data_IF_925882548827
#
_entry.id   IF_925882548827
#
_cell.length_a   1.000
_cell.length_b   1.000
_cell.length_c   1.000
_cell.angle_alpha   90.00
_cell.angle_beta   90.00
_cell.angle_gamma   90.00
#
_symmetry.space_group_name_H-M   'P 1'
#
loop_
_entity.id
_entity.type
_entity.pdbx_description
1 polymer ?
#
# COMPACT_ATOMS: atom_id res chain seq x y z
N UNK A 1 47.96 14.01 64.02
CA UNK A 1 47.18 14.91 62.72
C UNK A 1 46.76 13.16 62.15
N UNK A 2 45.85 12.57 63.11
CA UNK A 2 45.04 11.43 62.20
C UNK A 2 43.53 11.46 62.71
N UNK A 3 43.56 11.78 63.51
CA UNK A 3 41.87 12.72 63.59
C UNK A 3 41.06 13.12 63.05
N UNK A 4 41.37 14.16 62.12
CA UNK A 4 40.61 15.22 61.54
C UNK A 4 40.21 14.46 59.96
N UNK A 5 40.52 13.20 59.33
CA UNK A 5 40.34 12.73 58.36
C UNK A 5 39.57 11.44 58.50
N UNK A 6 39.33 10.60 59.75
CA UNK A 6 38.37 9.78 59.54
C UNK A 6 37.05 10.50 60.02
N UNK A 7 36.64 12.05 60.55
CA UNK A 7 35.30 12.55 60.42
C UNK A 7 34.89 12.84 58.98
N UNK A 8 35.62 13.07 57.80
CA UNK A 8 35.21 13.59 56.98
C UNK A 8 35.08 12.38 55.66
N UNK A 9 35.65 11.16 56.17
CA UNK A 9 35.81 10.12 55.21
C UNK A 9 34.13 9.11 55.14
N UNK A 10 33.28 9.18 56.08
CA UNK A 10 31.87 9.03 55.62
C UNK A 10 31.06 10.30 55.00
N UNK A 11 31.65 11.14 54.59
CA UNK A 11 30.90 12.67 53.71
C UNK A 11 31.58 12.36 52.45
N UNK A 12 32.67 11.77 52.56
CA UNK A 12 33.14 11.72 50.97
C UNK A 12 32.37 10.31 50.13
N UNK A 13 32.26 9.32 51.28
CA UNK A 13 31.66 7.84 50.74
C UNK A 13 30.49 8.15 50.27
N UNK A 14 29.56 9.07 50.95
CA UNK A 14 28.72 9.39 50.59
C UNK A 14 28.00 10.43 49.46
N UNK A 15 29.22 11.17 49.22
CA UNK A 15 28.76 11.79 48.36
C UNK A 15 29.61 10.80 46.95
N UNK A 16 30.57 10.63 47.18
CA UNK A 16 31.00 9.63 45.90
C UNK A 16 30.08 8.64 45.66
N UNK A 17 29.30 8.04 46.58
CA UNK A 17 28.16 6.75 46.58
C UNK A 17 26.67 8.05 45.82
N UNK A 18 26.96 8.86 45.76
CA UNK A 18 25.83 9.82 45.53
C UNK A 18 25.83 9.72 43.92
N UNK A 19 27.35 10.62 43.14
CA UNK A 19 27.31 11.01 42.03
C UNK A 19 27.74 9.88 40.94
N UNK A 20 27.90 8.38 41.72
CA UNK A 20 27.90 7.26 41.15
C UNK A 20 26.66 7.25 40.35
N UNK A 21 25.83 6.69 41.86
CA UNK A 21 24.25 6.29 41.84
C UNK A 21 23.49 7.44 40.30
N UNK A 22 24.10 9.01 40.32
CA UNK A 22 23.04 9.73 39.80
C UNK A 22 23.65 9.50 38.16
N UNK A 23 25.04 9.65 37.88
CA UNK A 23 25.67 8.87 37.01
C UNK A 23 24.73 8.08 36.22
N UNK A 24 24.76 6.64 37.11
CA UNK A 24 24.44 5.94 36.63
C UNK A 24 22.50 6.17 36.11
N UNK A 25 21.56 6.82 36.84
CA UNK A 25 20.36 6.92 36.46
C UNK A 25 20.30 7.50 35.07
N UNK A 26 21.22 8.78 35.03
CA UNK A 26 21.28 9.73 33.60
C UNK A 26 21.78 8.79 32.46
N UNK A 27 22.81 7.72 32.97
CA UNK A 27 23.07 6.92 31.49
C UNK A 27 21.72 6.36 31.09
N UNK A 28 20.86 5.30 32.30
CA UNK A 28 20.00 4.65 32.29
C UNK A 28 18.71 4.84 31.36
N UNK A 29 18.65 6.45 31.72
CA UNK A 29 17.40 6.95 31.10
C UNK A 29 17.68 7.73 29.96
N UNK A 30 18.97 8.28 29.48
CA UNK A 30 19.32 8.27 27.90
C UNK A 30 19.18 7.30 27.06
N UNK A 31 19.69 5.96 27.58
CA UNK A 31 19.65 4.99 27.05
C UNK A 31 17.85 4.77 27.05
N UNK A 32 17.27 4.37 27.78
CA UNK A 32 15.65 4.38 27.72
C UNK A 32 15.05 5.61 26.74
N UNK A 33 15.43 6.65 26.72
CA UNK A 33 14.94 7.71 26.14
C UNK A 33 14.80 7.45 24.41
N UNK A 34 16.32 6.54 24.05
CA UNK A 34 16.71 6.57 22.86
C UNK A 34 15.92 5.17 22.45
N UNK A 35 16.08 4.16 23.34
CA UNK A 35 15.41 2.82 22.67
C UNK A 35 13.39 3.34 22.26
N UNK A 36 13.24 4.01 23.39
CA UNK A 36 11.74 4.90 23.07
C UNK A 36 11.62 5.49 21.47
N UNK A 37 11.95 6.18 21.59
CA UNK A 37 12.30 7.13 20.09
C UNK A 37 12.67 6.05 18.55
N UNK A 38 13.67 5.01 18.82
CA UNK A 38 13.54 4.14 18.19
C UNK A 38 12.55 3.05 17.98
N UNK A 39 11.86 3.02 18.69
CA UNK A 39 10.40 2.06 18.18
C UNK A 39 9.31 2.55 18.24
N UNK A 40 9.17 4.22 18.41
CA UNK A 40 8.22 4.81 17.80
C UNK A 40 8.65 5.25 16.18
N UNK A 41 9.88 5.21 16.36
CA UNK A 41 10.05 5.22 14.83
C UNK A 41 10.22 4.42 13.95
N UNK A 42 10.21 3.19 14.62
CA UNK A 42 10.13 1.60 13.66
C UNK A 42 8.70 1.29 13.57
N UNK A 43 7.84 1.76 14.56
CA UNK A 43 6.10 1.47 14.40
C UNK A 43 5.80 3.02 13.38
N UNK A 44 6.47 3.90 13.47
CA UNK A 44 6.00 5.28 12.18
C UNK A 44 5.99 4.40 10.68
N UNK A 45 7.93 3.75 10.67
CA UNK A 45 7.98 3.12 9.86
C UNK A 45 7.31 1.90 9.09
N UNK A 46 6.63 1.16 10.17
CA UNK A 46 6.36 -0.04 9.49
C UNK A 46 4.85 0.27 9.00
N UNK A 47 3.68 1.82 10.09
CA UNK A 47 2.97 2.19 9.35
C UNK A 47 2.67 2.71 8.21
N UNK A 48 4.17 3.96 7.54
CA UNK A 48 3.84 3.82 6.55
C UNK A 48 4.34 3.08 5.59
N UNK A 49 4.62 1.94 5.78
CA UNK A 49 5.07 0.59 5.03
C UNK A 49 3.53 -0.02 4.51
N UNK A 50 2.55 -0.35 5.36
CA UNK A 50 2.02 -0.98 5.74
C UNK A 50 0.32 -0.08 4.78
N UNK A 51 0.57 1.38 4.67
CA UNK A 51 -0.72 2.28 4.59
C UNK A 51 0.05 2.22 3.12
N UNK A 52 1.41 2.67 2.50
CA UNK A 52 1.99 1.94 1.19
C UNK A 52 1.07 0.59 0.35
N UNK A 53 1.56 -0.15 1.03
CA UNK A 53 0.71 -1.66 0.42
C UNK A 53 -0.65 -1.73 0.45
N UNK A 54 -1.30 -1.14 1.80
CA UNK A 54 -2.39 -0.82 1.72
C UNK A 54 -3.41 -0.43 -0.08
N UNK A 55 -2.47 0.76 -0.18
CA UNK A 55 -2.90 1.81 -1.79
C UNK A 55 -2.21 1.00 -2.70
N UNK A 56 -1.31 0.59 -2.76
CA UNK A 56 -1.12 -0.46 -3.89
C UNK A 56 -2.07 -1.39 -3.73
N UNK A 57 -2.37 -2.49 -3.44
CA UNK A 57 -3.14 -3.35 -3.10
C UNK A 57 -4.76 -2.78 -3.70
N UNK A 58 -4.96 -2.13 -3.66
CA UNK A 58 -6.20 -0.82 -3.59
C UNK A 58 -5.80 -0.83 -5.48
N UNK A 59 -5.32 0.11 -5.66
CA UNK A 59 -4.82 0.50 -7.01
C UNK A 59 -4.87 -1.02 -7.67
N UNK A 60 -4.00 -2.07 -7.18
CA UNK A 60 -4.03 -3.49 -8.36
C UNK A 60 -5.57 -4.13 -8.41
N UNK A 61 -6.55 -4.02 -7.69
CA UNK A 61 -7.63 -4.58 -7.49
C UNK A 61 -8.63 -3.41 -8.71
N UNK A 62 -8.48 -2.31 -8.78
CA UNK A 62 -9.18 -1.56 -9.20
C UNK A 62 -8.64 -1.93 -10.56
N UNK A 63 -7.20 -1.51 -11.18
CA UNK A 63 -6.71 -2.19 -12.30
C UNK A 63 -7.20 -3.40 -12.60
N UNK A 64 -7.41 -5.35 -11.89
CA UNK A 64 -7.81 -5.83 -11.83
C UNK A 64 -9.14 -5.92 -12.22
N UNK A 65 -10.51 -5.32 -11.78
CA UNK A 65 -11.45 -5.18 -11.95
C UNK A 65 -11.80 -4.75 -13.25
N UNK A 66 -11.59 -3.76 -13.56
CA UNK A 66 -11.44 -2.63 -14.91
C UNK A 66 -10.78 -3.40 -16.05
N UNK A 67 -9.87 -4.30 -16.18
CA UNK A 67 -9.25 -4.92 -17.10
C UNK A 67 -10.40 -6.16 -17.27
N UNK A 68 -10.80 -6.95 -16.02
CA UNK A 68 -11.68 -8.16 -16.25
C UNK A 68 -13.01 -7.66 -16.95
N UNK A 69 -13.30 -6.62 -16.50
CA UNK A 69 -14.98 -6.00 -16.62
C UNK A 69 -14.66 -5.46 -18.47
N UNK A 70 -13.67 -5.31 -18.73
CA UNK A 70 -13.21 -5.07 -20.44
C UNK A 70 -13.13 -6.42 -20.83
N UNK A 71 -12.43 -7.18 -20.71
CA UNK A 71 -12.00 -8.53 -20.80
C UNK A 71 -13.83 -9.30 -21.37
N UNK A 72 -14.75 -9.13 -20.63
CA UNK A 72 -15.79 -9.59 -20.56
C UNK A 72 -17.10 -8.59 -21.60
N UNK A 73 -16.59 -7.56 -21.82
CA UNK A 73 -17.09 -6.66 -22.62
C UNK A 73 -16.95 -7.19 -24.27
N UNK A 74 -15.30 -7.09 -24.68
CA UNK A 74 -14.97 -7.29 -25.85
C UNK A 74 -15.41 -8.70 -25.95
N UNK A 75 -15.56 -10.20 -24.90
CA UNK A 75 -15.76 -11.37 -25.74
C UNK A 75 -17.23 -11.39 -26.14
N UNK A 76 -18.25 -10.70 -25.52
CA UNK A 76 -19.50 -10.41 -26.04
C UNK A 76 -19.98 -9.64 -27.14
N UNK A 77 -18.97 -8.56 -27.38
CA UNK A 77 -18.80 -7.88 -28.84
C UNK A 77 -18.55 -8.69 -29.62
N UNK A 78 -17.40 -9.86 -29.59
CA UNK A 78 -17.17 -10.69 -30.46
C UNK A 78 -18.20 -11.72 -31.00
N UNK A 79 -18.53 -11.88 -29.85
CA UNK A 79 -19.98 -12.76 -30.08
C UNK A 79 -20.94 -12.26 -30.94
N UNK A 80 -21.44 -11.24 -30.81
CA UNK A 80 -22.47 -10.48 -31.21
C UNK A 80 -21.97 -10.19 -33.05
N UNK A 81 -20.61 -10.27 -33.00
CA UNK A 81 -19.49 -10.12 -34.27
C UNK A 81 -20.13 -11.73 -35.33
N UNK A 82 -20.68 -12.51 -34.41
CA UNK A 82 -20.34 -13.95 -34.92
C UNK A 82 -21.64 -13.73 -36.52
N UNK A 83 -22.80 -13.26 -35.93
CA UNK A 83 -23.75 -13.03 -37.07
C UNK A 83 -23.77 -12.09 -38.17
N UNK A 84 -22.85 -10.91 -38.00
CA UNK A 84 -22.21 -10.29 -38.37
C UNK A 84 -21.32 -10.75 -39.73
N UNK A 85 -20.28 -11.88 -38.97
CA UNK A 85 -19.58 -12.38 -39.71
C UNK A 85 -19.90 -13.31 -40.22
N UNK A 86 -20.85 -14.18 -40.10
CA UNK A 86 -21.80 -15.05 -41.28
C UNK A 86 -22.50 -14.57 -41.51
N UNK A 87 -23.16 -13.38 -42.17
CA UNK A 87 -23.83 -12.90 -42.95
C UNK A 87 -23.45 -12.85 -44.50
N UNK A 88 -24.43 -13.90 -45.37
CA UNK A 88 -23.95 -13.68 -46.81
C UNK A 88 -24.87 -12.93 -47.66
N UNK A 89 -25.61 -12.01 -46.58
CA UNK A 89 -26.43 -11.12 -47.48
C UNK A 89 -27.72 -11.70 -48.19
N UNK A 90 -28.68 -11.12 -48.09
CA UNK A 90 -29.65 -11.59 -49.11
C UNK A 90 -29.39 -11.05 -50.67
N UNK A 91 -29.78 -12.39 -51.38
CA UNK A 91 -29.69 -12.23 -53.44
C UNK A 91 -30.21 -10.67 -53.74
N UNK A 92 -29.78 -10.56 -54.70
CA UNK A 92 -29.65 -9.37 -55.36
C UNK A 92 -31.17 -8.82 -55.73
N UNK A 93 -31.46 -7.49 -55.18
CA UNK A 93 -32.59 -6.84 -55.77
C UNK A 93 -32.31 -6.46 -57.03
N UNK A 94 -33.08 -6.55 -57.92
CA UNK A 94 -32.96 -6.46 -59.23
C UNK A 94 -31.91 -5.01 -59.66
N UNK A 95 -31.26 -4.31 -58.67
CA UNK A 95 -30.32 -3.27 -58.35
C UNK A 95 -28.43 -4.41 -58.53
N UNK A 96 -28.52 -5.22 -58.55
CA UNK A 96 -27.55 -6.38 -58.50
C UNK A 96 -26.24 -6.10 -57.45
N UNK A 97 -26.99 -5.27 -56.22
CA UNK A 97 -26.76 -4.88 -55.00
C UNK A 97 -26.64 -6.57 -53.65
N UNK A 98 -25.88 -6.45 -53.33
CA UNK A 98 -26.63 -7.18 -51.99
C UNK A 98 -26.32 -6.79 -50.56
N UNK A 99 -27.23 -6.52 -49.83
CA UNK A 99 -28.04 -6.38 -48.59
C UNK A 99 -27.48 -6.90 -47.72
N UNK A 100 -26.36 -6.43 -46.79
CA UNK A 100 -26.16 -7.64 -45.08
C UNK A 100 -27.79 -7.24 -44.77
N UNK A 101 -27.90 -8.44 -44.47
CA UNK A 101 -29.19 -8.97 -43.35
C UNK A 101 -28.43 -8.98 -42.00
N UNK A 102 -28.04 -8.50 -41.38
CA UNK A 102 -27.08 -8.49 -40.15
C UNK A 102 -26.72 -7.33 -39.97
N UNK A 103 -27.15 -6.85 -38.51
CA UNK A 103 -26.30 -5.53 -38.00
C UNK A 103 -24.94 -5.41 -37.80
N UNK A 104 -24.06 -4.15 -37.97
CA UNK A 104 -22.94 -4.07 -36.93
C UNK A 104 -23.70 -4.08 -35.76
N UNK A 105 -22.89 -4.72 -34.90
CA UNK A 105 -23.03 -4.72 -33.03
C UNK A 105 -22.25 -3.73 -32.68
N UNK A 106 -22.64 -3.18 -31.65
CA UNK A 106 -22.02 -1.32 -31.19
C UNK A 106 -21.70 -1.87 -29.88
N UNK A 107 -19.95 -1.32 -29.78
CA UNK A 107 -19.57 -1.53 -28.61
C UNK A 107 -19.73 -0.02 -27.38
N UNK A 108 -19.98 -0.16 -26.14
CA UNK A 108 -20.19 1.06 -25.05
C UNK A 108 -19.16 0.77 -23.58
N UNK A 109 -18.46 1.55 -24.07
CA UNK A 109 -17.58 1.03 -22.37
C UNK A 109 -18.59 2.11 -21.20
N UNK A 110 -19.35 2.60 -21.50
CA UNK A 110 -19.75 3.41 -20.61
C UNK A 110 -20.38 3.30 -19.20
N UNK A 111 -19.86 1.54 -19.06
CA UNK A 111 -20.24 0.53 -18.13
C UNK A 111 -18.87 0.97 -16.98
N UNK A 112 -17.88 0.84 -18.08
CA UNK A 112 -16.75 0.37 -17.13
C UNK A 112 -15.91 2.02 -16.56
N UNK A 113 -16.43 2.30 -15.45
CA UNK A 113 -15.91 3.31 -15.04
C UNK A 113 -15.70 3.48 -13.47
#
# INVERSE_FOLDING_TARGET
>A
MVEGFSEWLPVISTLAGGVLAFGAALVVNKVNHRYALEREARAAAERQRHEMKVAQDKLERERYFISTELIFQLERFGEDCVAAAWDYGEKEDESGIASADSDIPSISFSAIT
#
